data_IF_700334684448
#
_entry.id   IF_700334684448
#
_cell.length_a   1.000
_cell.length_b   1.000
_cell.length_c   1.000
_cell.angle_alpha   90.00
_cell.angle_beta   90.00
_cell.angle_gamma   90.00
#
_symmetry.space_group_name_H-M   'P 1'
#
loop_
_entity.id
_entity.type
_entity.pdbx_description
1 polymer ?
#
# COMPACT_ATOMS: atom_id res chain seq x y z
N UNK A 1 -51.09 11.76 1.78
CA UNK A 1 -50.46 11.47 0.23
C UNK A 1 -48.37 11.37 0.57
N UNK A 2 -48.75 10.06 0.51
CA UNK A 2 -47.22 9.32 0.52
C UNK A 2 -46.27 9.68 -0.03
N UNK A 3 -44.77 9.83 -0.06
CA UNK A 3 -43.68 9.76 -0.83
C UNK A 3 -42.67 9.51 0.09
N UNK A 4 -42.29 8.54 0.84
CA UNK A 4 -41.27 7.99 1.44
C UNK A 4 -39.89 7.27 -0.08
N UNK A 5 -39.60 8.56 -0.58
CA UNK A 5 -38.48 7.90 -1.71
C UNK A 5 -37.26 7.24 -0.81
N UNK A 6 -37.56 5.72 -0.69
CA UNK A 6 -36.71 4.80 -0.14
C UNK A 6 -35.04 4.88 -0.87
N UNK A 7 -33.95 5.60 -0.80
CA UNK A 7 -32.88 5.53 -1.54
C UNK A 7 -32.17 3.98 -0.79
N UNK A 8 -32.72 2.77 -1.68
CA UNK A 8 -32.43 1.38 -1.39
C UNK A 8 -30.35 1.71 -1.67
N UNK A 9 -29.42 0.92 -0.83
CA UNK A 9 -27.84 0.72 -1.25
C UNK A 9 -28.28 -0.16 -2.82
N UNK A 10 -27.83 0.97 -3.85
CA UNK A 10 -27.89 0.09 -4.93
C UNK A 10 -26.89 -1.05 -5.03
N UNK A 11 -27.05 -2.52 -4.74
CA UNK A 11 -26.29 -3.37 -4.80
C UNK A 11 -25.35 -3.62 -6.32
N UNK A 12 -24.25 -2.79 -6.59
CA UNK A 12 -23.65 -3.03 -7.55
C UNK A 12 -22.81 -4.27 -7.48
N UNK A 13 -23.74 -5.25 -7.66
CA UNK A 13 -22.93 -6.62 -8.13
C UNK A 13 -21.87 -6.77 -9.15
N UNK A 14 -20.72 -7.11 -8.70
CA UNK A 14 -19.99 -7.74 -10.45
C UNK A 14 -20.49 -8.77 -10.75
N UNK A 15 -21.35 -8.28 -12.48
CA UNK A 15 -21.75 -9.41 -13.07
C UNK A 15 -20.35 -10.23 -13.06
N UNK A 16 -20.63 -11.50 -12.17
CA UNK A 16 -19.76 -12.74 -12.18
C UNK A 16 -18.72 -12.77 -10.91
N UNK A 17 -18.84 -11.50 -10.14
CA UNK A 17 -18.36 -12.27 -8.70
C UNK A 17 -19.60 -12.63 -7.70
N UNK A 18 -19.26 -13.72 -7.32
CA UNK A 18 -20.02 -13.99 -5.86
C UNK A 18 -20.21 -12.60 -4.85
N UNK A 19 -21.05 -12.46 -4.35
CA UNK A 19 -21.28 -11.91 -2.93
C UNK A 19 -20.22 -12.53 -1.67
N UNK A 20 -19.10 -11.69 -1.07
CA UNK A 20 -18.33 -12.82 -0.41
C UNK A 20 -19.11 -12.12 1.03
N UNK A 21 -19.43 -13.54 1.46
CA UNK A 21 -20.32 -13.50 2.40
C UNK A 21 -19.30 -13.23 4.01
N UNK A 22 -20.01 -12.25 4.74
CA UNK A 22 -19.73 -12.49 5.64
C UNK A 22 -18.73 -13.32 6.63
N UNK A 23 -18.09 -14.39 6.94
CA UNK A 23 -18.31 -15.14 8.20
C UNK A 23 -18.91 -15.35 9.27
N UNK A 24 -19.23 -15.96 9.48
CA UNK A 24 -19.82 -16.34 11.54
C UNK A 24 -18.43 -16.02 12.48
N UNK A 25 -19.10 -15.51 13.68
CA UNK A 25 -18.09 -15.55 14.79
C UNK A 25 -17.42 -17.12 15.41
N UNK A 26 -18.34 -18.15 14.83
CA UNK A 26 -17.78 -19.77 15.00
C UNK A 26 -16.70 -19.97 14.18
N UNK A 27 -16.82 -18.98 12.45
CA UNK A 27 -15.67 -19.60 11.65
C UNK A 27 -14.65 -18.75 11.70
N UNK A 28 -14.54 -17.58 12.60
CA UNK A 28 -13.58 -16.48 12.49
C UNK A 28 -12.91 -16.80 14.66
N UNK A 29 -13.63 -18.07 15.16
CA UNK A 29 -12.67 -18.29 15.90
C UNK A 29 -13.07 -17.89 17.62
N UNK A 30 -12.79 -18.34 18.73
CA UNK A 30 -13.23 -17.78 19.93
C UNK A 30 -12.60 -17.01 20.24
N UNK A 31 -11.26 -16.68 19.72
CA UNK A 31 -10.16 -15.53 20.59
C UNK A 31 -11.40 -13.84 19.70
N UNK A 32 -12.06 -14.48 18.57
CA UNK A 32 -13.01 -13.21 17.80
C UNK A 32 -14.20 -13.12 18.65
N UNK A 33 -14.97 -14.28 18.84
CA UNK A 33 -15.93 -14.11 19.91
C UNK A 33 -15.75 -13.28 21.00
N UNK A 34 -14.43 -13.53 21.50
CA UNK A 34 -14.64 -13.06 22.91
C UNK A 34 -14.27 -11.60 22.50
N UNK A 35 -13.64 -11.19 21.04
CA UNK A 35 -12.94 -10.22 21.36
C UNK A 35 -14.78 -9.12 20.93
N UNK A 36 -15.79 -9.68 20.28
CA UNK A 36 -16.61 -9.28 19.68
C UNK A 36 -17.81 -9.19 21.43
N UNK A 37 -17.92 -9.98 22.32
CA UNK A 37 -18.16 -9.69 23.41
C UNK A 37 -18.16 -8.79 24.47
N UNK A 38 -16.47 -8.51 24.52
CA UNK A 38 -16.02 -7.19 25.08
C UNK A 38 -16.27 -5.96 23.99
N UNK A 39 -16.81 -5.96 23.57
CA UNK A 39 -17.23 -4.96 22.74
C UNK A 39 -18.08 -3.81 23.43
N UNK A 40 -18.10 -2.32 23.43
CA UNK A 40 -19.26 -1.35 23.97
C UNK A 40 -19.30 -0.63 23.06
N UNK A 41 -19.13 -0.72 21.72
CA UNK A 41 -19.53 0.14 21.08
C UNK A 41 -19.72 -0.66 19.63
N UNK A 42 -19.72 -0.63 18.15
CA UNK A 42 -19.02 -1.07 17.22
C UNK A 42 -18.16 -1.35 16.87
N UNK A 43 -17.63 -2.01 15.94
CA UNK A 43 -15.90 -1.58 14.86
C UNK A 43 -16.42 -2.10 13.95
N UNK A 44 -16.21 -0.58 13.10
CA UNK A 44 -16.58 -0.95 11.73
C UNK A 44 -14.99 -0.80 10.91
N UNK A 45 -14.98 -2.24 10.02
CA UNK A 45 -13.86 -2.36 9.17
C UNK A 45 -14.24 -1.89 8.10
N UNK A 46 -13.16 -1.53 7.34
CA UNK A 46 -13.50 -1.01 5.72
C UNK A 46 -12.22 -0.54 5.15
N UNK A 47 -12.06 -0.38 3.71
CA UNK A 47 -11.33 -0.56 2.12
C UNK A 47 -11.99 1.12 1.30
N UNK A 48 -11.11 1.27 1.11
CA UNK A 48 -11.35 2.64 0.26
C UNK A 48 -10.23 1.90 -0.95
N UNK A 49 -11.66 2.56 -2.44
CA UNK A 49 -10.90 2.45 -3.57
C UNK A 49 -10.48 3.86 -3.91
N UNK A 50 -9.81 4.94 -4.31
CA UNK A 50 -9.60 6.27 -5.06
C UNK A 50 -9.27 6.71 -6.47
N UNK A 51 -8.86 7.52 -7.05
CA UNK A 51 -8.79 8.42 -8.18
C UNK A 51 -7.20 8.26 -8.13
N UNK A 52 -6.09 8.11 -6.95
CA UNK A 52 -4.87 8.10 -6.23
C UNK A 52 -4.55 7.88 -4.82
N UNK A 53 -3.52 8.49 -4.73
CA UNK A 53 -2.46 7.88 -3.54
C UNK A 53 -2.23 9.46 -2.78
N UNK A 54 -3.15 10.33 -3.18
CA UNK A 54 -3.09 11.93 -2.30
C UNK A 54 -4.65 11.82 -1.69
N UNK A 55 -4.55 11.84 0.35
CA UNK A 55 -6.13 11.43 0.62
C UNK A 55 -6.31 13.23 0.58
N UNK A 56 -5.83 13.95 -0.09
CA UNK A 56 -6.25 15.60 0.29
C UNK A 56 -6.81 15.95 -1.44
N UNK A 57 -5.75 15.55 -2.87
CA UNK A 57 -6.26 16.14 -3.78
C UNK A 57 -7.34 14.98 -4.67
N UNK A 58 -7.21 13.49 -4.54
CA UNK A 58 -8.00 12.26 -4.82
C UNK A 58 -8.83 11.98 -4.25
N UNK A 59 -10.10 10.93 -4.83
CA UNK A 59 -11.47 10.85 -4.55
C UNK A 59 -11.81 9.38 -4.36
N UNK A 60 -12.71 8.96 -3.44
CA UNK A 60 -13.20 7.62 -3.29
C UNK A 60 -13.53 7.92 -4.52
N UNK A 61 -13.87 6.47 -5.36
CA UNK A 61 -14.34 5.72 -6.33
C UNK A 61 -15.44 4.28 -5.89
N UNK A 62 -14.54 3.43 -4.79
CA UNK A 62 -15.35 2.86 -3.69
C UNK A 62 -14.73 2.77 -2.73
N UNK A 63 -15.83 2.37 -1.76
CA UNK A 63 -15.79 2.30 0.32
C UNK A 63 -17.07 0.91 0.01
N UNK A 64 -16.26 0.07 0.88
CA UNK A 64 -16.61 -1.33 1.52
C UNK A 64 -16.45 -1.23 2.78
N UNK A 65 -17.81 -1.76 3.50
CA UNK A 65 -17.59 -1.63 4.91
C UNK A 65 -17.83 -2.73 5.68
N UNK A 66 -17.51 -3.17 6.61
CA UNK A 66 -18.11 -4.13 7.34
C UNK A 66 -18.43 -3.92 8.95
N UNK A 67 -19.73 -3.82 9.62
CA UNK A 67 -19.79 -3.46 10.73
C UNK A 67 -19.95 -4.70 11.72
N UNK A 68 -19.12 -4.73 13.09
CA UNK A 68 -19.36 -6.22 13.98
C UNK A 68 -19.45 -5.19 15.47
N UNK A 69 -20.80 -5.63 15.75
CA UNK A 69 -21.66 -4.95 16.65
C UNK A 69 -21.53 -5.82 17.79
N UNK A 70 -21.77 -5.28 19.03
CA UNK A 70 -21.45 -5.86 20.35
C UNK A 70 -23.27 -6.36 20.72
N UNK A 71 -24.25 -5.33 19.73
CA UNK A 71 -25.92 -5.35 20.51
C UNK A 71 -26.60 -4.91 19.18
N UNK A 72 -27.34 -5.92 18.56
CA UNK A 72 -27.09 -7.65 18.50
C UNK A 72 -25.73 -7.99 18.02
N UNK A 73 -25.60 -9.00 18.65
CA UNK A 73 -23.68 -9.75 18.82
C UNK A 73 -24.11 -10.24 17.40
N UNK A 74 -23.03 -9.63 16.41
CA UNK A 74 -22.35 -10.72 15.19
C UNK A 74 -21.73 -9.42 13.66
N UNK A 75 -21.73 -10.10 12.77
CA UNK A 75 -21.44 -9.21 11.95
C UNK A 75 -22.04 -9.29 10.90
N UNK A 76 -22.43 -7.71 10.72
CA UNK A 76 -23.46 -7.05 9.80
C UNK A 76 -22.82 -7.41 8.00
N UNK A 77 -23.94 -7.87 7.00
CA UNK A 77 -23.38 -7.90 5.81
C UNK A 77 -22.83 -6.93 5.21
N UNK A 78 -22.15 -6.98 4.44
CA UNK A 78 -21.11 -5.99 3.88
C UNK A 78 -21.79 -4.97 3.17
N UNK A 79 -21.92 -3.91 2.91
CA UNK A 79 -21.88 -2.83 2.28
C UNK A 79 -20.79 -1.86 1.35
N UNK A 80 -21.25 -1.93 -0.05
CA UNK A 80 -19.86 -1.27 -0.95
C UNK A 80 -20.95 -0.34 -1.24
N UNK A 81 -20.39 0.93 -1.59
CA UNK A 81 -20.77 1.99 -2.49
C UNK A 81 -19.77 2.06 -3.81
N UNK A 82 -20.65 2.35 -4.99
CA UNK A 82 -19.48 2.66 -6.26
C UNK A 82 -19.97 4.60 -6.34
N UNK A 83 -18.95 5.39 -5.98
CA UNK A 83 -19.20 6.72 -5.91
C UNK A 83 -18.37 7.34 -7.62
N UNK A 84 -19.33 7.95 -7.54
CA UNK A 84 -19.05 8.58 -9.41
C UNK A 84 -17.35 9.97 -8.27
N UNK A 85 -16.12 9.86 -8.61
CA UNK A 85 -15.40 11.22 -8.32
C UNK A 85 -15.64 12.31 -9.09
N UNK A 86 -16.36 12.89 -9.65
CA UNK A 86 -16.87 13.73 -10.22
C UNK A 86 -15.39 14.38 -10.92
N UNK A 87 -14.68 13.53 -11.31
CA UNK A 87 -12.95 13.57 -11.82
C UNK A 87 -12.61 12.62 -12.88
N UNK A 88 -11.91 12.46 -13.57
CA UNK A 88 -11.52 10.96 -14.42
C UNK A 88 -10.46 10.47 -13.37
N UNK A 89 -10.69 9.06 -13.58
CA UNK A 89 -10.24 8.21 -12.77
C UNK A 89 -8.15 8.01 -13.87
N UNK A 90 -7.49 8.13 -13.24
CA UNK A 90 -6.38 7.99 -13.84
C UNK A 90 -6.11 6.58 -14.04
N UNK A 91 -5.67 5.88 -15.59
CA UNK A 91 -5.50 4.70 -15.71
C UNK A 91 -4.15 3.79 -15.09
N UNK A 92 -3.84 4.53 -14.25
CA UNK A 92 -2.98 3.48 -13.16
C UNK A 92 -3.51 3.13 -11.81
N UNK A 93 -4.46 4.27 -11.71
CA UNK A 93 -5.62 3.43 -10.60
C UNK A 93 -6.38 2.50 -10.72
N UNK A 94 -6.67 3.15 -12.10
CA UNK A 94 -8.13 1.51 -12.51
C UNK A 94 -7.20 0.55 -12.71
N UNK A 95 -6.06 0.38 -13.34
CA UNK A 95 -5.56 -0.79 -13.17
C UNK A 95 -4.74 -1.22 -12.30
N UNK A 96 -4.73 -1.24 -10.93
CA UNK A 96 -4.49 -1.63 -9.97
C UNK A 96 -5.90 -2.16 -9.09
N UNK A 97 -6.93 -1.14 -8.94
CA UNK A 97 -8.34 -1.61 -8.57
C UNK A 97 -9.33 -2.52 -9.48
N UNK A 98 -9.17 -1.89 -10.29
CA UNK A 98 -10.09 -2.57 -11.90
C UNK A 98 -11.06 -2.03 -12.06
N UNK A 99 -11.37 -0.47 -11.16
CA UNK A 99 -12.21 0.20 -11.27
C UNK A 99 -12.25 1.59 -12.42
N UNK A 100 -13.33 1.08 -13.77
CA UNK A 100 -12.95 2.27 -14.72
C UNK A 100 -14.01 3.56 -14.55
N UNK A 101 -13.88 4.55 -15.44
CA UNK A 101 -14.93 5.44 -15.67
C UNK A 101 -16.15 4.94 -16.12
N UNK A 102 -16.34 3.87 -17.06
CA UNK A 102 -17.52 3.52 -17.36
C UNK A 102 -18.27 2.72 -16.38
N UNK A 103 -17.56 2.18 -15.30
CA UNK A 103 -18.50 1.48 -14.17
C UNK A 103 -19.06 2.20 -13.09
N UNK A 104 -18.62 3.88 -13.06
CA UNK A 104 -19.50 4.77 -12.33
C UNK A 104 -19.96 5.17 -13.01
N UNK A 105 -20.77 5.10 -14.55
CA UNK A 105 -21.58 5.64 -15.05
C UNK A 105 -23.31 5.75 -14.67
N UNK A 106 -23.35 6.90 -13.85
CA UNK A 106 -25.29 6.82 -12.88
C UNK A 106 -24.91 6.64 -11.27
N UNK A 107 -23.16 6.25 -11.15
CA UNK A 107 -23.04 6.26 -9.53
C UNK A 107 -23.46 7.23 -8.77
N UNK A 108 -23.86 7.02 -7.45
CA UNK A 108 -24.34 8.35 -6.80
C UNK A 108 -22.47 9.54 -6.71
N UNK A 109 -23.01 10.78 -6.14
CA UNK A 109 -21.82 11.90 -5.63
C UNK A 109 -21.47 11.53 -4.63
N UNK A 110 -20.37 11.09 -3.76
CA UNK A 110 -19.92 10.94 -2.41
C UNK A 110 -21.12 12.11 -1.67
N UNK A 111 -21.67 12.90 -1.87
CA UNK A 111 -22.50 13.52 -0.68
C UNK A 111 -23.87 13.30 -1.06
N UNK A 112 -24.19 12.45 -1.94
CA UNK A 112 -25.49 11.69 -1.74
C UNK A 112 -25.42 10.58 -1.07
N UNK A 113 -24.28 9.95 -0.61
CA UNK A 113 -24.29 8.54 0.37
C UNK A 113 -23.48 8.83 1.28
N UNK A 114 -23.26 10.80 1.65
CA UNK A 114 -22.57 10.81 3.30
C UNK A 114 -23.42 10.92 4.24
N UNK A 115 -24.15 10.89 4.21
CA UNK A 115 -25.51 11.04 5.23
C UNK A 115 -25.39 9.08 5.51
N UNK A 116 -25.58 8.64 4.62
CA UNK A 116 -25.71 7.08 5.13
C UNK A 116 -24.14 6.57 5.41
N UNK A 117 -23.17 6.81 4.91
CA UNK A 117 -22.09 6.42 5.09
C UNK A 117 -21.66 6.71 7.22
N UNK A 118 -21.93 8.29 7.23
CA UNK A 118 -21.86 8.98 8.05
C UNK A 118 -22.67 8.01 9.37
N UNK A 119 -24.07 7.87 9.27
CA UNK A 119 -24.77 6.95 10.14
C UNK A 119 -24.07 5.31 10.54
N UNK A 120 -23.36 5.38 9.14
CA UNK A 120 -22.27 3.31 9.54
C UNK A 120 -20.85 3.83 10.58
N UNK A 121 -20.62 5.00 10.55
CA UNK A 121 -19.74 4.85 11.14
C UNK A 121 -19.69 6.11 12.85
N UNK A 122 -21.22 6.20 12.66
CA UNK A 122 -21.59 6.69 13.88
C UNK A 122 -21.26 5.77 14.97
N UNK A 123 -20.79 5.99 16.35
CA UNK A 123 -20.79 5.42 17.25
C UNK A 123 -19.46 4.54 17.19
N UNK A 124 -18.55 4.02 16.29
CA UNK A 124 -17.82 2.91 16.19
C UNK A 124 -16.41 3.34 16.28
N UNK A 125 -15.91 2.31 16.74
CA UNK A 125 -14.29 2.37 16.60
C UNK A 125 -14.33 1.62 15.02
N UNK A 126 -13.06 2.63 14.47
CA UNK A 126 -12.49 1.95 13.42
C UNK A 126 -11.28 0.79 13.05
N UNK A 127 -11.35 -0.17 12.03
CA UNK A 127 -10.67 -1.01 12.07
C UNK A 127 -10.16 -1.42 10.47
N UNK A 128 -9.44 -2.10 10.22
CA UNK A 128 -9.06 -2.41 8.90
C UNK A 128 -7.35 -2.77 8.38
N UNK A 129 -7.18 -2.68 7.50
CA UNK A 129 -6.10 -2.77 6.62
C UNK A 129 -4.89 -1.74 6.23
N UNK A 130 -3.88 -1.20 6.52
CA UNK A 130 -3.04 0.44 6.29
C UNK A 130 -4.45 1.84 6.73
N UNK A 131 -5.68 1.06 7.43
CA UNK A 131 -6.09 2.47 6.97
C UNK A 131 -5.67 3.87 7.31
N UNK A 132 -4.79 3.98 8.66
CA UNK A 132 -4.71 5.06 9.64
C UNK A 132 -3.83 5.72 8.34
N UNK A 133 -3.05 5.34 7.36
CA UNK A 133 -2.16 5.98 6.46
C UNK A 133 -3.05 6.83 5.43
N UNK A 134 -4.30 6.34 4.98
CA UNK A 134 -4.90 6.50 3.53
C UNK A 134 -6.53 6.95 4.43
N UNK A 135 -6.91 5.48 3.91
CA UNK A 135 -8.37 5.64 3.92
C UNK A 135 -8.91 6.19 4.98
N UNK A 136 -8.26 6.40 5.67
CA UNK A 136 -9.40 7.24 6.78
C UNK A 136 -9.03 8.58 6.35
N UNK A 137 -8.22 9.32 6.32
CA UNK A 137 -7.58 10.65 5.82
C UNK A 137 -8.62 10.95 4.78
N UNK A 138 -8.88 10.04 3.20
CA UNK A 138 -9.48 10.33 2.33
C UNK A 138 -10.94 10.21 2.67
N UNK A 139 -11.49 9.76 3.60
CA UNK A 139 -12.89 9.53 3.95
C UNK A 139 -13.31 11.07 4.75
N UNK A 140 -11.88 11.16 5.58
CA UNK A 140 -12.00 12.54 6.36
C UNK A 140 -12.47 14.19 5.09
N UNK A 141 -11.19 13.79 4.35
CA UNK A 141 -11.41 15.22 2.85
C UNK A 141 -12.92 14.67 2.47
N UNK A 142 -13.49 13.80 1.61
CA UNK A 142 -14.61 13.66 1.30
C UNK A 142 -15.39 14.23 1.97
N UNK A 143 -15.99 13.85 3.68
CA UNK A 143 -16.70 14.74 4.33
C UNK A 143 -16.76 15.71 4.46
N UNK A 144 -15.57 16.08 4.20
CA UNK A 144 -15.60 17.82 4.58
C UNK A 144 -16.03 18.48 3.08
N UNK A 145 -15.61 17.94 2.06
CA UNK A 145 -16.30 18.27 0.79
C UNK A 145 -17.79 18.14 0.76
N UNK A 146 -18.13 17.57 1.07
CA UNK A 146 -19.72 16.84 1.25
C UNK A 146 -20.44 17.95 1.82
N UNK A 147 -19.53 18.90 2.87
CA UNK A 147 -20.00 20.12 3.97
C UNK A 147 -20.19 19.16 5.12
N UNK A 148 -19.82 17.93 5.62
CA UNK A 148 -20.19 17.08 6.68
C UNK A 148 -19.03 17.07 7.56
N UNK A 149 -19.13 17.71 8.82
CA UNK A 149 -18.21 17.27 10.04
C UNK A 149 -18.32 16.31 10.55
N UNK A 150 -17.60 15.50 10.11
CA UNK A 150 -17.95 13.47 10.78
C UNK A 150 -16.36 13.76 11.61
N UNK A 151 -16.87 13.62 12.98
CA UNK A 151 -15.44 13.55 13.85
C UNK A 151 -14.71 12.32 14.58
N UNK A 152 -13.94 11.28 13.76
CA UNK A 152 -13.59 10.25 14.48
C UNK A 152 -12.42 10.13 15.40
N UNK A 153 -12.34 11.94 15.99
CA UNK A 153 -10.94 11.62 17.13
C UNK A 153 -11.36 10.88 18.01
N UNK A 154 -12.61 10.34 18.59
CA UNK A 154 -12.94 9.51 19.58
C UNK A 154 -12.70 8.46 19.47
N UNK A 155 -13.14 7.81 17.97
CA UNK A 155 -12.99 6.29 17.77
C UNK A 155 -11.72 5.75 18.10
N UNK A 156 -11.18 4.88 19.12
CA UNK A 156 -10.04 3.84 18.77
C UNK A 156 -9.81 3.73 17.42
N UNK A 157 -8.85 3.34 16.11
CA UNK A 157 -8.36 2.63 15.58
C UNK A 157 -7.05 1.71 15.29
N UNK A 158 -7.76 0.37 14.77
CA UNK A 158 -7.22 -0.51 14.84
C UNK A 158 -6.51 -0.93 13.64
N UNK A 159 -5.55 -1.06 13.66
CA UNK A 159 -4.82 -1.09 12.22
C UNK A 159 -4.48 -2.75 11.58
N UNK A 160 -4.97 -3.74 10.97
CA UNK A 160 -4.28 -4.51 11.06
C UNK A 160 -2.77 -5.11 10.88
N UNK A 161 -2.53 -3.54 9.74
CA UNK A 161 -0.89 -3.86 9.09
C UNK A 161 0.01 -3.29 10.08
N UNK A 162 -0.59 -2.68 10.98
CA UNK A 162 0.71 -2.00 11.87
C UNK A 162 0.68 -3.75 12.87
N UNK A 163 -0.46 -3.89 13.37
CA UNK A 163 -0.42 -5.58 14.39
C UNK A 163 0.54 -6.60 13.51
N UNK A 164 0.71 -7.08 11.70
CA UNK A 164 1.21 -7.82 11.42
C UNK A 164 2.82 -7.01 11.30
N UNK A 165 3.29 -6.09 10.99
CA UNK A 165 4.33 -6.05 10.99
C UNK A 165 5.08 -5.79 12.45
N UNK A 166 4.45 -5.22 13.30
CA UNK A 166 4.56 -6.16 14.72
C UNK A 166 5.30 -7.16 14.98
N UNK A 167 4.65 -8.07 14.56
CA UNK A 167 4.33 -8.98 14.85
C UNK A 167 5.25 -10.47 13.94
N UNK A 168 4.79 -9.75 12.87
CA UNK A 168 5.66 -10.31 11.91
C UNK A 168 7.22 -9.72 11.12
N UNK A 169 8.14 -9.32 11.83
CA UNK A 169 9.26 -8.41 11.24
C UNK A 169 9.92 -9.43 10.74
N UNK A 170 10.64 -8.24 9.49
CA UNK A 170 11.26 -8.74 8.17
C UNK A 170 13.00 -8.88 8.87
N UNK A 171 13.34 -10.03 9.45
CA UNK A 171 14.58 -10.15 9.84
C UNK A 171 14.87 -11.68 9.84
N UNK A 172 16.41 -11.69 10.24
CA UNK A 172 16.68 -13.41 10.13
C UNK A 172 15.97 -14.15 11.27
N UNK A 173 16.03 -13.84 12.19
CA UNK A 173 14.77 -14.42 13.47
C UNK A 173 13.61 -14.70 12.84
N UNK A 174 12.98 -13.93 12.42
CA UNK A 174 11.43 -13.88 12.00
C UNK A 174 11.30 -15.14 10.85
N UNK A 175 11.97 -14.91 9.83
CA UNK A 175 12.62 -16.13 9.13
C UNK A 175 12.93 -17.49 9.25
N UNK A 176 14.06 -17.71 10.19
CA UNK A 176 13.78 -18.74 10.88
C UNK A 176 13.02 -19.50 11.47
N UNK A 177 12.21 -19.02 11.79
CA UNK A 177 10.67 -19.26 12.48
C UNK A 177 9.80 -19.59 11.56
N UNK A 178 9.68 -18.73 10.90
CA UNK A 178 8.73 -19.38 9.67
C UNK A 178 9.52 -20.33 8.73
N UNK A 179 10.42 -20.39 8.07
CA UNK A 179 10.52 -21.43 7.23
C UNK A 179 11.25 -22.95 8.19
N UNK A 180 11.34 -22.88 9.15
CA UNK A 180 12.19 -23.54 10.27
C UNK A 180 11.55 -24.25 11.57
N UNK A 181 10.93 -22.94 11.86
CA UNK A 181 9.88 -22.88 13.29
C UNK A 181 10.77 -23.01 14.18
N UNK A 182 12.21 -22.52 14.00
CA UNK A 182 12.87 -22.65 15.20
C UNK A 182 13.45 -21.06 15.75
N UNK A 183 13.81 -20.88 17.19
CA UNK A 183 14.42 -19.40 17.58
C UNK A 183 15.64 -19.57 17.29
N UNK A 184 16.35 -18.24 17.07
CA UNK A 184 17.32 -17.86 16.53
C UNK A 184 18.29 -17.50 17.80
N UNK A 185 19.04 -18.56 18.46
CA UNK A 185 19.85 -18.13 19.90
C UNK A 185 21.24 -17.49 19.33
N UNK A 186 21.72 -16.84 20.32
CA UNK A 186 22.82 -15.80 20.12
C UNK A 186 22.92 -15.10 18.77
N UNK A 187 21.43 -14.65 18.37
CA UNK A 187 22.05 -13.81 17.57
C UNK A 187 22.96 -12.46 17.59
N UNK A 188 23.73 -12.22 16.88
CA UNK A 188 24.90 -11.31 16.56
C UNK A 188 26.54 -12.32 16.42
N UNK A 189 26.37 -13.27 16.63
CA UNK A 189 27.36 -14.17 16.14
C UNK A 189 27.49 -14.54 14.35
N UNK A 190 28.40 -14.23 13.74
CA UNK A 190 28.18 -14.11 12.21
C UNK A 190 28.07 -15.72 12.02
N UNK A 191 28.94 -16.52 12.64
CA UNK A 191 28.36 -17.86 12.49
C UNK A 191 26.95 -18.25 12.21
N UNK A 192 26.41 -17.87 13.61
CA UNK A 192 25.59 -18.64 13.74
C UNK A 192 23.90 -17.93 13.11
N UNK A 193 24.33 -16.55 12.82
CA UNK A 193 23.37 -15.93 11.75
C UNK A 193 23.97 -16.42 10.35
N UNK A 194 25.05 -16.90 10.13
CA UNK A 194 25.45 -17.54 8.41
C UNK A 194 24.54 -18.76 8.48
N UNK A 195 24.38 -19.95 9.48
CA UNK A 195 24.07 -21.19 9.45
C UNK A 195 22.31 -20.68 9.68
N UNK A 196 21.53 -20.00 10.06
CA UNK A 196 20.58 -19.44 10.21
C UNK A 196 20.04 -18.95 8.72
N UNK A 197 20.72 -18.46 8.22
CA UNK A 197 20.67 -17.92 6.23
C UNK A 197 20.79 -19.01 5.48
N UNK A 198 21.37 -19.96 5.99
CA UNK A 198 21.68 -21.54 4.96
C UNK A 198 19.94 -22.45 5.41
N UNK A 199 19.98 -22.10 6.59
CA UNK A 199 18.86 -22.86 6.96
C UNK A 199 17.20 -22.15 6.22
N UNK A 200 17.39 -21.03 6.44
CA UNK A 200 16.01 -20.30 5.90
C UNK A 200 16.37 -20.49 4.06
N UNK A 201 17.32 -20.73 3.71
CA UNK A 201 17.43 -20.71 2.06
C UNK A 201 16.95 -22.26 1.82
N UNK A 202 17.13 -23.54 2.77
CA UNK A 202 16.90 -24.24 2.56
C UNK A 202 15.52 -24.84 2.45
N UNK A 203 14.83 -23.69 3.28
CA UNK A 203 13.31 -23.72 3.89
C UNK A 203 12.57 -23.04 2.76
N UNK A 204 13.20 -22.22 2.37
CA UNK A 204 12.49 -21.39 0.96
C UNK A 204 12.88 -22.57 -0.46
N UNK A 205 13.35 -23.37 -0.37
CA UNK A 205 13.52 -24.02 -1.11
C UNK A 205 12.38 -25.16 -1.16
N UNK A 206 12.32 -25.40 -0.18
CA UNK A 206 10.90 -27.21 0.63
C UNK A 206 9.96 -25.99 0.18
N UNK A 207 9.51 -25.01 0.46
CA UNK A 207 8.08 -24.40 0.75
C UNK A 207 7.19 -24.02 -0.37
N UNK A 208 8.75 -23.62 -1.75
CA UNK A 208 8.55 -23.13 -2.93
C UNK A 208 8.78 -23.91 -4.50
N UNK A 209 7.47 -24.68 -4.56
CA UNK A 209 8.08 -25.57 -5.21
C UNK A 209 8.36 -24.93 -7.22
N UNK A 210 7.96 -23.60 -6.95
CA UNK A 210 8.53 -22.67 -8.05
C UNK A 210 9.48 -22.14 -8.33
N UNK A 211 10.45 -22.08 -6.85
CA UNK A 211 11.42 -22.11 -6.79
C UNK A 211 12.60 -23.08 -7.64
N UNK A 212 13.62 -21.94 -8.45
CA UNK A 212 14.59 -23.52 -9.25
C UNK A 212 15.53 -23.20 -8.09
N UNK A 213 16.06 -24.47 -8.75
CA UNK A 213 17.16 -25.04 -7.28
C UNK A 213 18.36 -25.02 -8.14
N UNK A 214 18.94 -24.54 -9.25
CA UNK A 214 20.15 -24.15 -10.17
C UNK A 214 20.61 -22.41 -9.35
N UNK A 215 22.17 -22.30 -9.51
CA UNK A 215 22.21 -20.88 -8.76
C UNK A 215 21.47 -20.03 -9.95
N UNK A 216 22.14 -20.00 -11.43
CA UNK A 216 21.09 -19.47 -12.35
C UNK A 216 20.18 -18.37 -12.37
N UNK A 217 18.92 -19.31 -11.81
CA UNK A 217 17.73 -18.86 -11.89
C UNK A 217 17.32 -17.99 -10.74
N UNK A 218 18.19 -18.83 -9.10
CA UNK A 218 18.23 -18.21 -8.09
C UNK A 218 18.90 -16.98 -8.05
N UNK A 219 19.88 -16.83 -8.42
CA UNK A 219 20.84 -15.56 -8.83
C UNK A 219 19.84 -14.28 -9.52
N UNK A 220 19.35 -15.04 -10.67
CA UNK A 220 18.58 -14.45 -11.47
C UNK A 220 17.21 -13.70 -11.14
N UNK A 221 16.25 -14.41 -9.97
CA UNK A 221 15.39 -14.17 -8.85
C UNK A 221 15.78 -12.40 -7.54
N UNK A 222 17.08 -12.56 -7.76
CA UNK A 222 18.14 -11.62 -6.42
C UNK A 222 18.25 -10.24 -7.13
N UNK A 223 18.74 -10.66 -8.13
CA UNK A 223 19.16 -9.12 -9.29
C UNK A 223 18.20 -8.76 -9.51
N UNK A 224 16.43 -9.00 -9.54
CA UNK A 224 15.26 -8.47 -10.16
C UNK A 224 15.09 -6.49 -9.62
N UNK A 225 16.17 -6.56 -8.09
CA UNK A 225 15.62 -5.37 -7.21
C UNK A 225 16.86 -4.47 -7.93
N UNK A 226 17.83 -4.30 -8.62
CA UNK A 226 18.74 -3.18 -8.54
C UNK A 226 18.60 -2.80 -10.16
N UNK A 227 17.89 -3.36 -11.19
CA UNK A 227 17.81 -2.86 -12.74
C UNK A 227 17.38 -1.66 -12.33
N UNK A 228 16.34 -0.75 -11.98
CA UNK A 228 15.47 -0.37 -11.26
C UNK A 228 16.54 1.02 -11.01
N UNK A 229 17.82 1.05 -10.12
CA UNK A 229 18.52 1.27 -9.38
C UNK A 229 19.65 1.38 -10.37
N UNK A 230 20.54 2.66 -10.12
CA UNK A 230 22.05 3.03 -10.74
C UNK A 230 22.83 2.99 -10.20
N UNK A 231 22.80 2.73 -8.88
CA UNK A 231 23.92 2.52 -7.90
C UNK A 231 23.40 1.99 -6.60
N UNK A 232 24.41 0.88 -5.78
CA UNK A 232 23.64 0.38 -4.63
C UNK A 232 23.37 0.53 -3.76
N UNK A 233 23.55 2.07 -3.62
CA UNK A 233 22.86 2.63 -2.57
C UNK A 233 21.64 3.24 -2.85
N UNK A 234 20.86 2.71 -3.82
CA UNK A 234 19.66 3.56 -4.37
C UNK A 234 19.62 4.90 -4.65
N UNK A 235 20.48 5.64 -4.85
CA UNK A 235 20.33 6.73 -4.59
C UNK A 235 19.40 8.05 -5.78
N UNK A 236 19.82 7.01 -7.00
CA UNK A 236 19.47 7.05 -8.22
C UNK A 236 18.89 6.47 -8.57
N UNK A 237 17.38 6.07 -9.50
CA UNK A 237 16.55 5.14 -9.96
C UNK A 237 16.92 5.53 -11.64
N UNK A 238 16.87 4.43 -12.38
CA UNK A 238 16.56 4.95 -14.11
C UNK A 238 14.47 5.42 -14.37
N UNK A 239 14.63 6.81 -14.95
CA UNK A 239 13.13 7.27 -15.06
C UNK A 239 13.52 7.11 -16.66
N UNK A 240 12.88 7.16 -17.79
CA UNK A 240 13.10 8.05 -19.07
C UNK A 240 14.00 7.95 -19.26
N UNK A 241 15.08 6.77 -19.39
CA UNK A 241 16.12 6.62 -19.89
C UNK A 241 17.41 7.53 -19.38
N UNK A 242 16.92 8.18 -17.89
CA UNK A 242 17.94 9.31 -17.05
C UNK A 242 18.14 8.54 -16.02
N UNK A 243 19.13 8.65 -15.17
CA UNK A 243 19.32 8.76 -13.94
C UNK A 243 18.67 9.72 -13.00
N UNK A 244 17.51 9.24 -12.51
CA UNK A 244 16.42 10.47 -10.97
C UNK A 244 16.81 9.90 -9.80
N UNK A 245 16.96 11.39 -9.02
CA UNK A 245 17.31 11.47 -7.58
C UNK A 245 16.02 10.26 -6.96
N UNK A 246 16.82 9.05 -6.39
CA UNK A 246 15.65 8.31 -5.13
C UNK A 246 15.54 8.93 -4.08
N UNK A 247 16.28 9.73 -3.48
CA UNK A 247 15.95 10.49 -2.10
C UNK A 247 16.15 11.55 -2.44
N UNK A 248 15.89 12.20 -0.53
CA UNK A 248 16.49 13.54 -0.19
C UNK A 248 15.18 14.49 -0.93
N UNK A 249 15.54 15.82 -0.83
CA UNK A 249 14.65 17.09 -1.36
C UNK A 249 14.37 16.80 -2.93
N UNK A 250 15.40 16.79 -3.80
CA UNK A 250 15.57 16.52 -5.41
C UNK A 250 14.78 15.16 -5.50
N UNK A 251 14.36 14.17 -4.77
CA UNK A 251 13.44 13.31 -5.25
C UNK A 251 12.55 13.24 -6.56
N UNK A 252 12.94 12.36 -7.40
CA UNK A 252 12.39 12.44 -8.87
C UNK A 252 12.43 13.77 -9.70
N UNK A 253 13.80 14.43 -9.55
CA UNK A 253 14.37 15.57 -10.44
C UNK A 253 15.84 14.83 -10.97
N UNK A 254 15.76 14.99 -12.75
CA UNK A 254 16.80 14.58 -13.38
C UNK A 254 17.71 14.85 -12.95
N UNK A 255 18.75 14.06 -12.74
CA UNK A 255 20.05 14.02 -12.34
C UNK A 255 20.72 15.48 -13.42
N UNK A 256 20.81 15.15 -14.79
CA UNK A 256 20.77 16.10 -16.13
C UNK A 256 20.66 17.42 -15.94
N UNK A 257 19.19 17.93 -15.00
CA UNK A 257 18.52 18.78 -14.83
C UNK A 257 19.90 19.52 -13.51
N UNK A 258 19.97 18.96 -12.47
CA UNK A 258 20.38 19.34 -11.39
C UNK A 258 22.09 19.46 -11.41
N UNK A 259 22.45 18.89 -12.45
CA UNK A 259 23.85 19.14 -12.95
C UNK A 259 24.01 20.00 -14.14
N UNK A 260 23.16 21.07 -14.66
CA UNK A 260 22.79 21.47 -15.49
C UNK A 260 22.41 23.01 -14.39
N UNK A 261 21.94 22.77 -13.54
CA UNK A 261 21.48 24.18 -12.59
C UNK A 261 22.19 24.42 -11.99
N UNK A 262 23.24 25.42 -12.26
CA UNK A 262 24.07 26.31 -11.07
C UNK A 262 23.31 26.08 -9.63
N UNK A 263 22.69 26.84 -9.32
CA UNK A 263 22.05 26.70 -8.15
C UNK A 263 22.05 25.37 -7.32
N UNK A 264 21.75 24.16 -8.08
CA UNK A 264 21.50 22.64 -7.59
C UNK A 264 22.99 22.29 -7.77
N UNK A 265 23.78 22.51 -8.45
CA UNK A 265 24.87 22.10 -8.04
C UNK A 265 25.93 22.25 -6.74
N UNK A 266 25.67 23.08 -6.07
CA UNK A 266 26.17 22.20 -4.72
C UNK A 266 25.85 20.85 -4.26
N UNK A 267 24.91 21.15 -4.46
CA UNK A 267 24.15 19.50 -3.90
C UNK A 267 24.66 18.08 -3.96
N UNK A 268 25.41 18.24 -5.47
CA UNK A 268 26.44 17.50 -6.06
C UNK A 268 27.22 17.26 -5.76
N UNK A 269 27.79 18.35 -5.33
CA UNK A 269 29.44 18.50 -4.47
C UNK A 269 29.14 17.93 -3.06
N UNK A 270 27.81 17.93 -2.36
CA UNK A 270 27.86 17.70 -0.94
C UNK A 270 27.88 16.19 -0.51
N UNK A 271 27.28 15.51 -2.00
CA UNK A 271 27.33 14.19 -2.40
C UNK A 271 28.40 13.28 -2.32
N UNK A 272 29.63 13.60 -3.58
CA UNK A 272 31.24 13.51 -3.82
C UNK A 272 31.62 13.77 -2.25
N UNK A 273 31.25 14.73 -1.39
CA UNK A 273 32.22 15.12 -0.42
C UNK A 273 31.36 13.98 0.80
N UNK A 274 30.09 13.73 1.05
CA UNK A 274 29.72 13.21 2.11
C UNK A 274 29.49 11.97 1.92
N UNK A 275 28.56 11.13 3.34
CA UNK A 275 29.06 9.73 3.60
C UNK A 275 28.05 8.56 2.54
N UNK A 276 28.67 8.84 0.88
CA UNK A 276 27.82 7.97 -0.30
C UNK A 276 28.61 6.70 -0.22
N UNK A 277 28.29 5.93 -1.19
CA UNK A 277 28.46 5.00 -1.61
C UNK A 277 29.89 5.29 -3.33
N UNK A 278 31.07 4.76 -3.69
CA UNK A 278 31.16 5.09 -4.30
C UNK A 278 30.78 5.52 -5.86
N UNK A 279 30.08 4.39 -6.00
CA UNK A 279 29.58 4.01 -7.62
C UNK A 279 28.41 5.21 -7.60
N UNK A 280 27.51 5.67 -6.50
CA UNK A 280 26.91 6.75 -6.34
C UNK A 280 27.53 7.97 -6.63
N UNK A 281 28.70 8.22 -6.41
CA UNK A 281 29.53 9.38 -6.20
C UNK A 281 30.75 9.92 -7.25
N UNK A 282 30.73 8.51 -8.38
CA UNK A 282 31.34 8.09 -9.34
C UNK A 282 30.20 8.70 -10.53
N UNK A 283 28.71 8.26 -10.59
CA UNK A 283 27.79 8.99 -11.31
C UNK A 283 27.31 10.21 -11.10
N UNK A 284 27.86 11.10 -10.31
CA UNK A 284 27.90 12.40 -9.80
C UNK A 284 28.94 13.15 -10.54
N UNK A 285 30.47 12.35 -10.25
CA UNK A 285 31.20 13.32 -10.52
C UNK A 285 31.09 12.89 -12.33
N UNK A 286 30.38 12.12 -13.04
CA UNK A 286 30.14 11.69 -14.25
C UNK A 286 29.51 12.84 -14.29
N UNK A 287 28.66 13.34 -14.11
CA UNK A 287 27.42 14.22 -14.28
C UNK A 287 27.82 15.62 -14.45
N UNK A 288 28.77 15.82 -13.08
CA UNK A 288 29.55 17.53 -12.77
C UNK A 288 30.40 17.47 -13.98
N UNK A 289 31.13 16.69 -14.63
CA UNK A 289 32.13 16.49 -16.05
C UNK A 289 31.00 16.70 -17.22
N UNK A 290 29.54 16.90 -17.07
CA UNK A 290 28.71 16.50 -18.39
C UNK A 290 28.73 15.18 -19.10
N UNK A 291 28.84 14.08 -18.54
CA UNK A 291 28.79 12.94 -18.94
C UNK A 291 27.58 11.99 -18.01
N UNK A 292 26.44 12.05 -18.34
CA UNK A 292 24.96 11.49 -17.69
C UNK A 292 25.30 10.24 -18.40
N UNK A 293 25.28 9.10 -17.99
CA UNK A 293 24.65 7.46 -17.95
C UNK A 293 23.24 7.73 -18.56
N UNK A 294 23.08 7.15 -20.05
CA UNK A 294 21.83 6.12 -20.15
C UNK A 294 21.65 5.22 -20.32
N UNK A 295 20.38 4.60 -20.36
CA UNK A 295 20.31 2.99 -20.04
C UNK A 295 19.93 2.56 -21.75
N UNK A 296 20.88 1.61 -22.39
CA UNK A 296 20.59 1.10 -23.41
C UNK A 296 19.54 0.41 -24.21
N UNK A 297 18.62 0.12 -22.98
CA UNK A 297 16.63 -0.30 -23.63
C UNK A 297 16.06 0.03 -24.73
N UNK A 298 16.56 1.10 -25.14
CA UNK A 298 16.02 1.70 -26.21
C UNK A 298 16.29 0.67 -27.88
N UNK A 299 17.47 -0.01 -27.78
CA UNK A 299 17.70 -0.29 -29.22
C UNK A 299 16.87 -1.76 -29.83
N UNK A 300 16.06 -2.13 -28.58
CA UNK A 300 15.40 -3.53 -29.13
C UNK A 300 14.19 -3.17 -28.97
N UNK A 301 13.30 -2.86 -29.83
CA UNK A 301 11.59 -2.43 -30.22
C UNK A 301 11.51 -1.61 -31.33
N UNK A 302 12.58 -2.16 -31.65
CA UNK A 302 12.55 -1.56 -33.45
C UNK A 302 13.83 -2.86 -34.22
N UNK A 303 13.07 -3.56 -34.16
CA UNK A 303 13.95 -4.82 -35.40
C UNK A 303 12.01 -6.11 -35.34
#
# INVERSE_FOLDING_TARGET
>A
MDDSKQNSPVSGQRAGVQAVRAPTLDELGPRFAAFVAGLRRPVVFFDIEATGADPIADRIVEISVLRVSPLPVGIEPARTWRIDPGVRIPSEASDIHGIHNADLVGAPRFADVAAELAAVFADADLAGFSITRFDLRILQAEFVRAGRMVEFSRARLVDAQVIYHQREPRNLAAALRFYRGRELFDAHGAEADTVASLEVFAGQLERYEDLGVDLESLHGLSVQHNDAYCDTGRRFAWRDNEPVFNFGRLRGKSLRWVASDPTERAYLRWMVEGNFDEDAKDIVRDALRGRIRATARATARSA
#
